data_IF_888181539008
#
_entry.id   IF_888181539008
#
_cell.length_a   1.000
_cell.length_b   1.000
_cell.length_c   1.000
_cell.angle_alpha   90.00
_cell.angle_beta   90.00
_cell.angle_gamma   90.00
#
_symmetry.space_group_name_H-M   'P 1'
#
loop_
_entity.id
_entity.type
_entity.pdbx_description
1 polymer ?
#
# COMPACT_ATOMS: atom_id res chain seq x y z
N UNK A 1 6.96 -26.95 32.23
CA UNK A 1 6.46 -28.63 33.05
C UNK A 1 7.43 -29.25 33.41
N UNK A 2 7.82 -29.66 34.49
CA UNK A 2 8.74 -30.41 35.23
C UNK A 2 9.05 -32.04 35.09
N UNK A 3 10.07 -32.27 34.67
CA UNK A 3 10.51 -34.03 34.38
C UNK A 3 9.49 -34.39 32.73
N UNK A 4 9.41 -33.43 31.98
CA UNK A 4 9.12 -34.05 31.03
C UNK A 4 9.42 -33.15 29.65
N UNK A 5 10.72 -32.73 30.28
CA UNK A 5 11.62 -31.61 29.06
C UNK A 5 12.45 -32.94 28.15
N UNK A 6 12.29 -33.18 26.90
CA UNK A 6 12.90 -33.62 25.89
C UNK A 6 13.99 -33.02 25.21
N UNK A 7 13.97 -32.12 25.67
CA UNK A 7 15.45 -31.30 24.78
C UNK A 7 15.29 -30.02 25.28
N UNK A 8 16.32 -29.47 25.10
CA UNK A 8 17.25 -27.81 25.34
C UNK A 8 18.05 -27.23 24.68
N UNK A 9 17.50 -25.90 24.46
CA UNK A 9 18.50 -25.18 23.17
C UNK A 9 18.31 -23.89 23.50
N UNK A 10 18.79 -23.23 22.98
CA UNK A 10 19.10 -21.74 23.31
C UNK A 10 18.38 -21.12 21.73
N UNK A 11 17.50 -20.58 21.72
CA UNK A 11 16.38 -19.72 20.91
C UNK A 11 15.02 -18.59 21.61
N UNK A 12 14.99 -17.49 20.89
CA UNK A 12 14.09 -16.81 21.14
C UNK A 12 12.82 -17.09 21.23
N UNK A 13 11.75 -16.59 21.71
CA UNK A 13 10.59 -17.27 21.89
C UNK A 13 9.79 -17.68 20.59
N UNK A 14 9.91 -17.56 19.78
CA UNK A 14 8.89 -17.50 18.01
C UNK A 14 9.75 -19.00 17.80
N UNK A 15 11.19 -18.39 17.58
CA UNK A 15 12.09 -19.85 17.24
C UNK A 15 11.68 -20.83 17.77
N UNK A 16 11.62 -20.82 19.54
CA UNK A 16 11.38 -21.95 20.46
C UNK A 16 9.86 -22.81 19.65
N UNK A 17 9.32 -21.97 19.72
CA UNK A 17 8.05 -22.56 18.91
C UNK A 17 8.05 -23.28 17.57
N UNK A 18 8.75 -22.72 16.86
CA UNK A 18 8.83 -23.26 15.22
C UNK A 18 9.78 -24.66 15.69
N UNK A 19 10.60 -24.69 16.69
CA UNK A 19 11.59 -25.91 16.87
C UNK A 19 10.45 -26.71 17.27
N UNK A 20 9.66 -26.71 18.24
CA UNK A 20 8.77 -27.34 19.14
C UNK A 20 7.38 -28.02 18.00
N UNK A 21 7.40 -27.33 16.56
CA UNK A 21 6.55 -27.29 15.68
C UNK A 21 6.94 -28.96 14.71
N UNK A 22 8.35 -28.48 14.08
CA UNK A 22 9.33 -29.36 13.92
C UNK A 22 9.87 -30.52 14.20
N UNK A 23 9.35 -30.72 15.57
CA UNK A 23 9.74 -31.94 16.53
C UNK A 23 8.47 -32.80 16.78
N UNK A 24 8.17 -33.86 16.37
CA UNK A 24 7.17 -34.53 16.37
C UNK A 24 6.98 -34.95 17.57
N UNK A 25 7.88 -34.97 18.58
CA UNK A 25 7.60 -35.76 19.93
C UNK A 25 6.80 -34.32 20.85
N UNK A 26 7.19 -33.02 20.25
CA UNK A 26 7.01 -31.46 21.13
C UNK A 26 5.47 -31.85 21.06
N UNK A 27 5.13 -31.31 22.28
CA UNK A 27 3.25 -31.25 22.81
C UNK A 27 3.74 -29.56 23.31
N UNK A 28 4.85 -29.15 23.82
CA UNK A 28 4.24 -27.78 24.56
C UNK A 28 6.50 -27.68 24.62
N UNK A 29 6.50 -26.25 25.04
CA UNK A 29 7.58 -25.60 25.28
C UNK A 29 7.41 -24.54 25.91
N UNK A 30 8.70 -24.32 27.01
CA UNK A 30 8.99 -23.04 28.24
C UNK A 30 10.33 -22.21 27.33
N UNK A 31 9.72 -20.72 27.69
CA UNK A 31 10.77 -20.00 27.11
C UNK A 31 11.23 -19.42 28.59
N UNK A 32 12.47 -19.10 28.31
CA UNK A 32 13.05 -18.31 29.73
C UNK A 32 13.21 -17.02 29.43
N UNK A 33 13.32 -15.81 30.00
CA UNK A 33 13.01 -14.19 29.66
C UNK A 33 13.98 -14.06 31.01
N UNK A 34 14.95 -13.91 30.72
CA UNK A 34 16.27 -13.56 31.46
C UNK A 34 16.57 -12.13 30.15
N UNK A 35 16.27 -10.80 31.21
CA UNK A 35 16.88 -9.61 30.30
C UNK A 35 18.63 -9.40 29.75
N UNK A 36 19.44 -10.23 30.75
CA UNK A 36 20.98 -9.94 30.21
C UNK A 36 21.47 -10.40 29.73
N UNK A 37 20.33 -11.72 28.65
CA UNK A 37 20.91 -13.05 28.10
C UNK A 37 20.58 -12.90 26.95
N UNK A 38 21.71 -12.82 25.88
CA UNK A 38 21.34 -12.95 24.38
C UNK A 38 20.84 -13.74 23.72
N UNK A 39 21.20 -15.22 24.64
CA UNK A 39 20.63 -16.63 24.36
C UNK A 39 19.43 -17.14 25.40
N UNK A 40 18.41 -16.87 24.97
CA UNK A 40 17.12 -17.53 26.04
C UNK A 40 17.15 -18.93 25.89
N UNK A 41 17.34 -19.35 26.82
CA UNK A 41 16.69 -20.76 26.96
C UNK A 41 15.39 -21.43 26.37
N UNK A 42 15.15 -22.36 25.75
CA UNK A 42 13.73 -23.01 25.02
C UNK A 42 13.85 -24.51 25.45
N UNK A 43 12.93 -24.96 26.52
CA UNK A 43 12.74 -26.16 26.54
C UNK A 43 11.31 -26.70 25.85
N UNK A 44 11.47 -28.14 24.88
CA UNK A 44 10.84 -28.75 24.55
C UNK A 44 10.48 -30.01 25.53
N UNK A 45 8.88 -30.34 24.99
CA UNK A 45 8.55 -30.98 26.10
C UNK A 45 7.63 -32.10 24.91
N UNK A 46 7.49 -33.11 25.57
CA UNK A 46 6.50 -34.33 25.00
C UNK A 46 5.05 -34.32 25.56
N UNK A 47 4.75 -33.58 26.33
CA UNK A 47 3.39 -33.16 27.28
C UNK A 47 3.13 -32.04 27.45
N UNK A 48 1.89 -32.04 27.72
CA UNK A 48 0.97 -30.40 27.99
C UNK A 48 0.75 -30.71 29.57
N UNK A 49 -0.14 -29.13 29.92
CA UNK A 49 -0.68 -29.17 31.09
C UNK A 49 -1.94 -29.93 31.06
N UNK A 50 -2.71 -30.55 30.25
CA UNK A 50 -3.50 -31.13 30.06
C UNK A 50 -3.28 -32.60 30.39
N UNK A 51 -2.01 -32.85 29.59
CA UNK A 51 -1.82 -34.68 30.25
C UNK A 51 -0.91 -34.60 30.93
N UNK A 52 -0.47 -33.37 32.03
CA UNK A 52 0.01 -33.44 33.26
C UNK A 52 -0.09 -32.59 33.33
N UNK A 53 -1.39 -32.22 34.60
CA UNK A 53 -1.35 -30.75 35.10
C UNK A 53 -0.37 -30.55 36.71
N UNK A 54 -0.18 -31.37 37.12
CA UNK A 54 0.57 -31.35 38.51
C UNK A 54 1.86 -30.89 38.28
N UNK A 55 2.62 -31.51 37.22
CA UNK A 55 3.97 -31.17 36.67
C UNK A 55 3.88 -29.40 36.41
N UNK A 56 3.20 -28.89 36.02
CA UNK A 56 3.16 -27.29 35.38
C UNK A 56 3.34 -27.07 36.78
N UNK A 57 4.08 -26.03 37.20
CA UNK A 57 5.13 -25.46 38.22
C UNK A 57 5.37 -23.96 37.50
N UNK A 58 4.63 -23.15 38.13
CA UNK A 58 4.29 -21.48 37.38
C UNK A 58 6.28 -20.55 38.22
N UNK A 59 6.88 -20.53 37.08
CA UNK A 59 8.08 -19.59 37.37
C UNK A 59 8.47 -18.28 36.89
N UNK A 60 8.67 -17.25 37.30
CA UNK A 60 8.33 -15.63 37.21
C UNK A 60 9.48 -16.02 35.77
N UNK A 61 10.35 -16.49 35.83
CA UNK A 61 11.94 -16.25 34.44
C UNK A 61 11.31 -17.44 33.64
N UNK A 62 9.85 -18.11 33.17
CA UNK A 62 9.81 -18.56 32.02
C UNK A 62 8.37 -18.89 31.42
N UNK A 63 7.79 -18.58 30.52
CA UNK A 63 6.75 -18.35 29.73
C UNK A 63 6.15 -20.06 29.57
N UNK A 64 5.02 -20.83 29.82
CA UNK A 64 5.01 -22.13 28.88
C UNK A 64 3.90 -21.84 27.72
N UNK A 65 3.85 -22.67 26.83
CA UNK A 65 2.79 -22.41 25.49
C UNK A 65 3.02 -23.75 25.20
N UNK A 66 1.48 -24.35 25.14
CA UNK A 66 1.04 -25.68 24.46
C UNK A 66 0.84 -25.34 23.07
N UNK A 67 0.73 -26.56 22.61
CA UNK A 67 1.01 -27.18 21.32
C UNK A 67 -0.59 -27.04 20.84
N UNK A 68 -1.59 -25.91 20.95
CA UNK A 68 -2.70 -25.70 20.38
C UNK A 68 -2.96 -26.77 19.26
N UNK A 69 -4.43 -26.90 19.33
CA UNK A 69 -5.51 -28.01 18.40
C UNK A 69 -6.31 -26.39 17.53
N UNK A 70 -6.03 -26.53 16.17
CA UNK A 70 -7.51 -25.26 15.72
C UNK A 70 -8.22 -26.22 15.44
N UNK A 71 -9.41 -25.83 16.03
CA UNK A 71 -10.85 -26.31 15.81
C UNK A 71 -11.69 -25.48 14.81
N UNK A 72 -12.07 -26.23 13.49
CA UNK A 72 -12.58 -25.67 12.90
C UNK A 72 -14.08 -25.21 12.51
N UNK A 73 -13.89 -23.99 12.23
CA UNK A 73 -15.44 -22.91 11.89
C UNK A 73 -15.72 -23.61 10.24
N UNK A 74 -16.49 -24.28 10.01
CA UNK A 74 -17.26 -24.72 8.97
C UNK A 74 -17.29 -23.49 7.56
N UNK A 75 -17.20 -24.63 7.02
CA UNK A 75 -17.60 -24.93 5.07
C UNK A 75 -16.24 -24.51 4.66
N UNK A 76 -15.72 -25.43 3.94
CA UNK A 76 -15.53 -25.08 2.75
C UNK A 76 -13.96 -25.64 2.07
N UNK A 77 -13.20 -27.25 2.60
CA UNK A 77 -12.60 -28.05 1.55
C UNK A 77 -12.37 -29.25 2.55
N UNK A 78 -12.60 -30.53 2.52
CA UNK A 78 -12.67 -31.86 3.11
C UNK A 78 -12.25 -32.59 1.83
N UNK A 79 -10.74 -32.68 1.53
CA UNK A 79 -10.82 -34.00 0.66
C UNK A 79 -9.88 -34.66 1.87
N UNK A 80 -10.89 -35.94 2.07
CA UNK A 80 -10.41 -37.77 2.48
C UNK A 80 -8.87 -38.13 3.17
N UNK A 81 -8.52 -38.18 4.72
CA UNK A 81 -7.69 -38.79 4.92
C UNK A 81 -8.34 -40.00 5.42
N UNK A 82 -7.84 -41.44 4.84
CA UNK A 82 -7.63 -42.22 4.72
C UNK A 82 -6.58 -43.27 4.48
N UNK A 83 -6.36 -43.54 5.50
CA UNK A 83 -4.83 -44.26 5.58
C UNK A 83 -5.04 -45.78 5.12
N UNK A 84 -4.06 -45.94 3.91
CA UNK A 84 -3.94 -47.62 4.02
C UNK A 84 -2.19 -46.81 3.06
N UNK A 85 -1.60 -48.05 3.40
CA UNK A 85 -0.29 -48.27 2.77
C UNK A 85 0.00 -47.80 1.44
N UNK A 86 1.23 -47.36 1.50
CA UNK A 86 2.26 -46.89 0.01
C UNK A 86 1.84 -45.95 -1.12
N UNK A 87 2.07 -44.95 -0.99
CA UNK A 87 2.80 -44.13 -1.91
C UNK A 87 2.63 -42.74 -1.38
N UNK A 88 3.94 -41.81 -1.06
CA UNK A 88 3.89 -40.28 -0.89
C UNK A 88 3.83 -39.98 -2.18
N UNK A 89 2.90 -39.84 -2.73
CA UNK A 89 2.74 -38.43 -3.68
C UNK A 89 3.37 -37.52 -2.68
N UNK A 90 4.56 -36.99 -3.33
CA UNK A 90 5.05 -35.73 -2.26
C UNK A 90 3.90 -34.73 -3.66
N UNK A 91 2.83 -34.11 -3.39
CA UNK A 91 2.46 -32.80 -4.06
C UNK A 91 3.68 -31.84 -3.64
N UNK A 92 4.32 -31.47 -4.64
CA UNK A 92 5.10 -30.33 -4.45
C UNK A 92 4.26 -29.25 -3.54
N UNK A 93 5.26 -28.99 -1.94
CA UNK A 93 4.42 -27.87 -1.42
C UNK A 93 4.13 -26.85 -2.21
N UNK A 94 2.71 -26.34 -3.22
CA UNK A 94 1.84 -25.84 -3.74
C UNK A 94 1.95 -24.57 -3.41
N UNK A 95 2.82 -23.95 -4.60
CA UNK A 95 3.58 -22.09 -4.65
C UNK A 95 2.55 -21.87 -3.54
N UNK A 96 3.69 -20.93 -2.43
CA UNK A 96 3.28 -20.68 -1.54
C UNK A 96 2.73 -19.32 -2.18
N UNK A 97 1.42 -19.39 -1.60
CA UNK A 97 0.69 -18.30 -2.74
C UNK A 97 1.46 -17.00 -3.31
N UNK A 98 1.78 -16.80 -4.18
CA UNK A 98 2.58 -15.60 -4.97
C UNK A 98 1.87 -14.61 -5.78
N UNK A 99 0.95 -13.98 -4.19
CA UNK A 99 -0.40 -12.89 -5.74
C UNK A 99 0.75 -11.68 -5.34
N UNK A 100 0.32 -11.36 -6.77
CA UNK A 100 0.91 -9.99 -6.86
C UNK A 100 1.98 -10.00 -7.58
N UNK A 101 2.97 -11.51 -7.75
CA UNK A 101 4.43 -11.31 -8.00
C UNK A 101 4.83 -11.63 -8.95
N UNK A 102 3.68 -11.83 -10.08
CA UNK A 102 3.94 -12.22 -11.54
C UNK A 102 2.26 -12.16 -11.89
N UNK A 103 2.48 -12.50 -13.42
CA UNK A 103 1.58 -12.60 -14.54
C UNK A 103 0.21 -13.59 -14.26
N UNK A 104 1.61 -14.88 -13.97
CA UNK A 104 0.23 -15.99 -13.63
C UNK A 104 -0.77 -15.80 -12.49
N UNK A 105 -0.14 -15.10 -11.34
CA UNK A 105 -0.71 -14.64 -9.95
C UNK A 105 -1.09 -13.42 -9.78
N UNK A 106 -1.39 -12.73 -10.62
CA UNK A 106 -1.90 -11.25 -10.35
C UNK A 106 -2.85 -11.36 -9.17
N UNK A 107 -2.94 -9.80 -8.06
CA UNK A 107 -3.53 -10.11 -7.42
C UNK A 107 -4.81 -9.39 -7.94
N UNK A 108 -6.02 -8.80 -6.88
CA UNK A 108 -6.96 -7.81 -7.69
C UNK A 108 -6.29 -6.27 -7.74
N UNK A 109 -5.42 -5.68 -5.93
CA UNK A 109 -5.06 -4.65 -6.02
C UNK A 109 -3.95 -4.80 -5.60
N UNK A 110 -2.84 -3.06 -4.96
CA UNK A 110 -1.90 -3.00 -4.17
C UNK A 110 -2.51 -3.17 -2.86
N UNK A 111 -3.83 -2.91 -2.30
CA UNK A 111 -4.38 -3.31 -0.99
C UNK A 111 -4.19 -4.84 -0.77
N UNK A 112 -4.90 -5.46 -1.71
CA UNK A 112 -5.09 -6.42 -1.40
C UNK A 112 -3.54 -7.60 -1.44
N UNK A 113 -3.29 -7.11 -2.11
CA UNK A 113 -1.65 -7.75 -1.95
C UNK A 113 -0.97 -7.40 -0.55
N UNK A 114 -0.95 -6.64 -0.15
CA UNK A 114 -0.62 -6.01 1.23
C UNK A 114 -1.23 -7.17 2.50
N UNK A 115 -2.85 -6.70 2.26
CA UNK A 115 -3.67 -7.20 3.18
C UNK A 115 -3.30 -9.07 3.36
N UNK A 116 -3.18 -9.17 2.23
CA UNK A 116 -3.00 -11.03 2.18
C UNK A 116 -1.74 -11.25 2.62
N UNK A 117 -0.65 -9.90 3.25
CA UNK A 117 0.83 -10.79 3.44
C UNK A 117 2.30 -11.03 2.45
N UNK A 118 1.42 -10.54 1.09
CA UNK A 118 2.05 -11.12 -0.12
C UNK A 118 3.20 -9.83 -0.36
N UNK A 119 3.00 -8.71 0.26
CA UNK A 119 4.09 -7.52 0.26
C UNK A 119 5.56 -7.53 0.21
N UNK A 120 6.44 -8.00 -0.52
CA UNK A 120 7.47 -7.73 -0.19
C UNK A 120 8.37 -6.50 -0.70
N UNK A 121 7.26 -5.51 -0.09
CA UNK A 121 7.53 -3.85 -0.12
C UNK A 121 7.45 -3.11 -1.14
N UNK A 122 7.83 -2.18 -1.24
CA UNK A 122 7.45 -1.05 -2.17
C UNK A 122 8.05 -1.23 -3.38
N UNK A 123 7.65 -1.05 -4.42
CA UNK A 123 8.12 -1.87 -5.83
C UNK A 123 7.20 -2.31 -6.97
N UNK A 124 7.49 -3.04 -8.02
CA UNK A 124 7.00 -3.24 -9.13
C UNK A 124 5.62 -4.99 -8.53
N UNK A 125 4.29 -4.61 -8.91
CA UNK A 125 3.75 -5.57 -8.94
C UNK A 125 2.84 -5.79 -10.18
N UNK A 126 2.08 -7.35 -9.81
CA UNK A 126 0.83 -7.66 -10.72
C UNK A 126 -0.20 -7.35 -10.70
N UNK A 127 -1.28 -6.88 -11.20
CA UNK A 127 -2.63 -6.95 -10.76
C UNK A 127 -3.69 -6.94 -12.09
N UNK A 128 -4.66 -7.75 -11.45
CA UNK A 128 -6.13 -8.01 -12.62
C UNK A 128 -7.30 -7.55 -12.08
N UNK A 129 -7.06 -5.70 -11.91
CA UNK A 129 -8.45 -5.50 -11.45
C UNK A 129 -10.09 -5.71 -11.95
N UNK A 130 -9.80 -6.43 -13.02
CA UNK A 130 -11.10 -6.89 -14.17
C UNK A 130 -11.25 -8.34 -14.02
N UNK A 131 -10.64 -8.84 -13.20
CA UNK A 131 -10.23 -10.53 -13.23
C UNK A 131 -10.61 -10.94 -14.52
N UNK A 132 -10.14 -10.11 -15.74
CA UNK A 132 -9.81 -10.66 -16.81
C UNK A 132 -9.13 -11.36 -17.62
N UNK A 133 -8.06 -12.03 -16.67
CA UNK A 133 -6.66 -13.20 -17.36
C UNK A 133 -6.33 -12.10 -17.89
N UNK A 134 -5.93 -10.37 -18.06
CA UNK A 134 -5.01 -9.84 -18.70
C UNK A 134 -4.57 -8.64 -17.80
N UNK A 135 -3.69 -9.34 -16.94
CA UNK A 135 -2.94 -8.55 -15.84
C UNK A 135 -2.10 -7.44 -16.34
N UNK A 136 -1.49 -6.72 -15.93
CA UNK A 136 -0.80 -5.48 -15.42
C UNK A 136 0.37 -5.12 -14.92
N UNK A 137 1.50 -4.89 -14.94
CA UNK A 137 2.61 -4.29 -14.16
C UNK A 137 2.52 -2.89 -13.46
N UNK A 138 2.81 -2.77 -12.36
CA UNK A 138 2.24 -1.42 -11.61
C UNK A 138 3.43 -1.36 -10.56
N UNK A 139 3.38 0.01 -10.25
CA UNK A 139 4.22 0.18 -9.10
C UNK A 139 2.99 0.62 -7.82
N UNK A 140 3.56 -0.20 -6.47
CA UNK A 140 2.57 0.01 -5.36
C UNK A 140 3.55 0.44 -4.01
N UNK A 141 2.86 1.08 -3.74
CA UNK A 141 3.87 2.20 -2.28
C UNK A 141 3.04 0.88 -0.88
N UNK A 142 3.85 0.05 -0.25
CA UNK A 142 3.41 -0.54 0.59
C UNK A 142 3.71 -0.57 1.75
N UNK A 143 4.92 0.72 1.86
CA UNK A 143 5.62 1.16 2.90
C UNK A 143 5.00 2.17 4.25
N UNK A 144 4.47 3.08 3.13
CA UNK A 144 4.06 4.80 3.24
C UNK A 144 2.39 4.59 4.05
N UNK A 145 2.26 5.55 5.28
CA UNK A 145 0.91 6.27 5.18
C UNK A 145 -0.38 5.07 4.95
N UNK A 146 -0.21 4.08 5.56
CA UNK A 146 -1.09 2.88 5.56
C UNK A 146 -0.79 2.33 4.67
N UNK A 147 0.21 2.37 3.99
CA UNK A 147 0.46 1.12 2.57
C UNK A 147 -0.42 0.85 1.48
N UNK A 148 -0.26 -0.36 0.63
CA UNK A 148 -0.97 -0.46 -0.03
C UNK A 148 -1.78 0.49 -1.48
N UNK A 149 -0.84 1.89 -1.80
CA UNK A 149 -1.36 2.66 -2.39
C UNK A 149 -1.04 2.42 -4.40
N UNK A 150 -1.63 1.97 -5.13
CA UNK A 150 -1.55 1.96 -6.40
C UNK A 150 -0.81 3.71 -7.02
N UNK A 151 -0.10 3.22 -7.49
CA UNK A 151 0.89 4.63 -8.61
C UNK A 151 -0.44 4.74 -9.89
N UNK A 152 -1.23 5.65 -9.85
CA UNK A 152 -1.49 5.61 -10.49
C UNK A 152 -1.35 7.20 -12.17
N UNK A 153 -0.75 8.23 -11.37
CA UNK A 153 0.57 9.22 -12.24
C UNK A 153 1.51 9.32 -11.50
N UNK A 154 2.93 9.48 -12.82
CA UNK A 154 3.91 9.46 -12.31
C UNK A 154 4.99 10.18 -13.29
N UNK A 155 5.21 11.43 -13.05
CA UNK A 155 6.19 12.41 -13.59
C UNK A 155 7.29 12.72 -13.04
N UNK A 156 8.86 12.36 -13.43
CA UNK A 156 9.89 12.80 -13.06
C UNK A 156 10.68 13.37 -13.78
N UNK A 157 11.62 14.30 -13.68
CA UNK A 157 12.01 15.49 -14.47
C UNK A 157 13.83 14.90 -14.12
N UNK A 158 14.17 14.65 -15.56
CA UNK A 158 15.70 14.42 -15.88
C UNK A 158 15.80 13.03 -15.89
N UNK A 159 14.80 12.23 -16.31
CA UNK A 159 14.64 10.94 -16.98
C UNK A 159 15.20 11.23 -18.31
N UNK A 160 16.13 9.91 -18.81
CA UNK A 160 16.63 10.10 -20.34
C UNK A 160 15.06 10.53 -21.71
N UNK A 161 14.10 9.93 -21.02
CA UNK A 161 13.49 10.65 -21.62
C UNK A 161 11.87 11.66 -20.92
N UNK A 162 11.84 12.87 -20.70
CA UNK A 162 10.76 13.56 -20.21
C UNK A 162 9.68 13.03 -20.91
N UNK A 163 9.47 12.57 -21.80
CA UNK A 163 8.09 12.19 -22.56
C UNK A 163 6.87 11.36 -21.75
N UNK A 164 6.19 12.33 -21.41
CA UNK A 164 5.02 11.84 -20.74
C UNK A 164 4.01 11.73 -21.15
N UNK A 165 3.13 10.32 -20.93
CA UNK A 165 1.98 9.65 -21.80
C UNK A 165 0.55 10.11 -21.48
N UNK A 166 0.12 10.73 -21.87
CA UNK A 166 -1.49 10.92 -21.50
C UNK A 166 -2.38 9.69 -21.61
N UNK A 167 -2.64 8.76 -20.66
CA UNK A 167 -3.29 7.93 -20.73
C UNK A 167 -4.90 7.94 -21.11
N UNK A 168 -5.51 7.74 -21.64
CA UNK A 168 -7.34 7.40 -21.90
C UNK A 168 -8.10 6.24 -21.19
N UNK A 169 -7.00 4.85 -21.22
CA UNK A 169 -7.44 3.83 -20.11
C UNK A 169 -6.36 3.95 -19.23
N UNK A 170 -7.14 3.60 -17.87
CA UNK A 170 -6.25 3.17 -16.71
C UNK A 170 -5.08 1.67 -17.37
N UNK A 171 -5.09 1.24 -18.03
CA UNK A 171 -4.32 0.17 -18.60
C UNK A 171 -3.17 0.96 -18.53
N UNK A 172 -2.91 2.51 -18.91
CA UNK A 172 -1.84 3.16 -18.94
C UNK A 172 -0.77 3.16 -17.89
N UNK A 173 -1.47 2.99 -16.63
CA UNK A 173 -0.70 2.80 -15.15
C UNK A 173 0.97 2.01 -15.34
N UNK A 174 0.63 0.93 -16.26
CA UNK A 174 2.33 0.19 -16.38
C UNK A 174 2.93 0.99 -17.17
N UNK A 175 3.29 1.59 -17.30
CA UNK A 175 4.08 3.05 -17.79
C UNK A 175 4.60 3.25 -17.44
N UNK A 176 5.76 4.00 -17.51
CA UNK A 176 7.17 4.63 -16.66
C UNK A 176 6.50 6.13 -15.82
N UNK A 177 6.61 6.83 -17.34
CA UNK A 177 6.43 8.01 -16.90
C UNK A 177 5.03 8.50 -17.84
N UNK A 178 3.87 8.74 -16.91
CA UNK A 178 2.42 8.76 -17.54
C UNK A 178 1.49 9.66 -16.34
N UNK A 179 0.32 10.31 -17.00
CA UNK A 179 -0.48 10.78 -16.11
C UNK A 179 -2.12 10.78 -16.77
N UNK A 180 -2.94 10.20 -16.11
CA UNK A 180 -4.12 9.60 -16.68
C UNK A 180 -4.93 10.56 -16.35
N UNK A 181 -6.08 10.63 -17.57
CA UNK A 181 -7.23 11.36 -18.06
C UNK A 181 -8.02 11.26 -17.02
N UNK A 182 -9.23 12.08 -16.72
CA UNK A 182 -10.55 11.71 -16.06
C UNK A 182 -11.49 10.24 -16.43
N UNK A 183 -11.28 10.32 -17.94
CA UNK A 183 -12.22 8.82 -18.78
C UNK A 183 -11.34 7.67 -18.53
N UNK A 184 -9.79 7.91 -17.58
CA UNK A 184 -8.83 6.70 -17.26
C UNK A 184 -9.47 6.36 -15.68
N UNK A 185 -9.23 7.08 -15.26
CA UNK A 185 -9.39 7.07 -13.42
C UNK A 185 -10.87 6.68 -13.19
N UNK A 186 -12.20 7.39 -14.39
CA UNK A 186 -13.42 6.65 -14.05
C UNK A 186 -13.48 5.30 -14.63
N UNK A 187 -12.42 4.69 -15.36
CA UNK A 187 -12.70 3.36 -15.83
C UNK A 187 -11.67 2.16 -15.41
N UNK A 188 -10.92 2.89 -14.19
CA UNK A 188 -10.40 2.56 -13.03
C UNK A 188 -11.04 2.37 -11.96
N UNK A 189 -11.79 3.48 -11.49
CA UNK A 189 -13.04 3.45 -10.65
C UNK A 189 -13.68 2.23 -10.28
N UNK A 190 -14.09 2.02 -11.66
CA UNK A 190 -15.53 1.17 -11.74
C UNK A 190 -14.89 -0.78 -11.42
N UNK A 191 -13.35 -0.38 -11.52
CA UNK A 191 -12.92 -1.68 -11.58
C UNK A 191 -12.17 -2.01 -9.76
N UNK A 192 -11.89 -0.88 -9.67
CA UNK A 192 -11.42 -0.51 -7.73
C UNK A 192 -12.01 0.20 -7.13
N UNK A 193 -12.49 0.11 -6.31
CA UNK A 193 -13.53 0.53 -5.26
C UNK A 193 -12.14 1.41 -4.35
N UNK A 194 -10.73 2.36 -4.60
CA UNK A 194 -10.50 2.78 -4.12
C UNK A 194 -11.23 4.70 -3.50
N UNK A 195 -10.75 4.69 -2.83
CA UNK A 195 -11.78 5.37 -1.48
C UNK A 195 -10.60 6.59 -1.37
N UNK A 196 -9.62 6.87 -1.49
CA UNK A 196 -8.47 7.80 -1.51
C UNK A 196 -7.30 8.19 -2.54
N UNK A 197 -7.45 9.51 -2.67
CA UNK A 197 -6.41 10.02 -3.36
C UNK A 197 -5.04 10.39 -2.39
N UNK A 198 -3.88 10.05 -2.84
CA UNK A 198 -2.79 10.60 -2.34
C UNK A 198 -1.81 11.44 -3.83
N UNK A 199 -1.79 12.82 -3.58
CA UNK A 199 -1.28 13.85 -4.05
C UNK A 199 0.27 13.52 -3.73
N UNK A 200 1.11 13.27 -4.24
CA UNK A 200 2.87 13.60 -3.68
C UNK A 200 3.73 13.97 -5.14
N UNK A 201 4.26 15.86 -4.26
CA UNK A 201 4.68 16.21 -5.56
C UNK A 201 6.48 17.35 -4.37
N UNK A 202 7.70 16.46 -5.23
CA UNK A 202 8.61 16.90 -4.32
C UNK A 202 9.50 17.64 -5.60
N UNK A 203 10.08 19.00 -5.10
CA UNK A 203 11.13 19.71 -5.70
C UNK A 203 12.38 19.31 -4.82
N UNK A 204 13.62 19.36 -5.24
CA UNK A 204 15.14 19.07 -4.65
C UNK A 204 15.02 20.25 -4.32
N UNK A 205 15.02 21.90 -4.67
CA UNK A 205 15.42 23.11 -5.07
C UNK A 205 14.01 23.61 -4.46
N UNK A 206 12.98 22.93 -3.62
CA UNK A 206 11.94 23.62 -4.20
C UNK A 206 10.92 22.95 -2.16
N UNK A 207 9.61 22.93 -2.49
CA UNK A 207 8.74 22.83 -1.63
C UNK A 207 8.41 21.40 -1.94
N UNK A 208 7.65 20.46 -1.15
CA UNK A 208 7.20 18.77 -1.32
C UNK A 208 5.71 19.22 -0.78
N UNK A 209 4.79 19.36 -1.51
CA UNK A 209 3.25 19.05 -1.87
C UNK A 209 2.57 17.47 -1.22
N UNK A 210 2.73 16.87 -0.66
CA UNK A 210 2.33 15.55 0.09
C UNK A 210 1.08 16.03 1.28
N UNK A 211 -0.26 15.61 0.06
CA UNK A 211 -1.65 15.44 1.05
C UNK A 211 -2.43 13.98 0.83
N UNK A 212 -3.34 13.61 1.73
CA UNK A 212 -4.11 12.19 1.58
C UNK A 212 -5.25 12.79 1.41
N UNK A 213 -6.34 12.57 1.03
CA UNK A 213 -7.86 12.93 1.05
C UNK A 213 -8.12 12.03 2.06
N UNK A 214 -9.23 12.52 3.12
CA UNK A 214 -9.69 12.20 4.70
C UNK A 214 -10.65 11.12 4.00
N UNK A 215 -10.93 9.98 4.82
CA UNK A 215 -11.99 8.75 4.44
C UNK A 215 -13.20 9.50 4.92
N UNK A 216 -13.70 10.21 5.00
CA UNK A 216 -15.24 10.74 5.02
C UNK A 216 -15.61 11.44 4.22
N UNK A 217 -17.08 11.82 4.12
CA UNK A 217 -17.59 12.62 2.60
C UNK A 217 -17.03 13.38 1.90
N UNK A 218 -16.54 14.30 2.59
CA UNK A 218 -15.21 15.12 2.09
C UNK A 218 -14.36 14.87 1.68
N UNK A 219 -13.66 13.89 1.75
CA UNK A 219 -12.30 12.93 0.79
C UNK A 219 -13.05 12.22 -0.27
N UNK A 220 -14.58 11.41 -0.27
CA UNK A 220 -14.88 10.93 -0.83
C UNK A 220 -15.39 11.71 -2.07
N UNK A 221 -15.84 13.17 -2.30
CA UNK A 221 -16.01 14.43 -2.83
C UNK A 221 -15.15 14.51 -3.76
N UNK A 222 -13.74 14.32 -3.32
CA UNK A 222 -12.32 14.94 -3.96
C UNK A 222 -12.27 13.47 -4.71
N UNK A 223 -12.94 12.45 -4.30
CA UNK A 223 -12.11 10.58 -5.53
C UNK A 223 -13.61 11.40 -6.40
N UNK A 224 -14.73 11.17 -5.72
CA UNK A 224 -15.48 11.49 -7.22
C UNK A 224 -15.58 12.29 -8.42
N UNK A 225 -14.70 13.68 -7.99
CA UNK A 225 -14.17 14.76 -8.85
C UNK A 225 -13.19 14.07 -9.87
N UNK A 226 -12.45 13.58 -9.44
CA UNK A 226 -11.20 12.98 -9.93
C UNK A 226 -11.41 11.97 -10.92
N UNK A 227 -12.13 11.25 -10.08
CA UNK A 227 -12.42 10.10 -11.44
C UNK A 227 -13.57 10.19 -11.77
N UNK A 228 -13.93 11.50 -12.41
CA UNK A 228 -15.41 11.84 -13.29
C UNK A 228 -16.78 10.74 -12.81
N UNK A 229 -17.11 10.56 -11.46
CA UNK A 229 -18.35 10.37 -11.26
C UNK A 229 -19.05 11.64 -10.98
N UNK A 230 -18.22 13.00 -10.83
CA UNK A 230 -19.24 14.47 -10.55
C UNK A 230 -18.22 15.36 -11.37
N UNK A 231 -18.71 16.17 -11.72
CA UNK A 231 -18.16 17.77 -12.52
C UNK A 231 -18.38 18.80 -11.70
N UNK A 232 -18.98 18.34 -10.04
CA UNK A 232 -19.06 19.48 -9.03
C UNK A 232 -17.39 19.76 -8.35
N UNK A 233 -17.18 20.59 -8.33
CA UNK A 233 -15.90 21.00 -7.63
C UNK A 233 -15.97 20.83 -6.44
N UNK A 234 -15.31 20.09 -5.12
CA UNK A 234 -15.17 19.35 -3.58
C UNK A 234 -14.57 20.56 -2.99
N UNK A 235 -14.82 21.21 -2.03
CA UNK A 235 -14.46 21.43 -1.30
C UNK A 235 -12.76 21.41 -0.67
N UNK A 236 -11.87 22.34 -0.45
CA UNK A 236 -10.40 22.04 -0.42
C UNK A 236 -10.02 21.91 0.98
N UNK A 237 -10.90 22.84 1.73
CA UNK A 237 -10.71 22.29 3.32
C UNK A 237 -11.32 21.77 3.99
N UNK A 238 -10.52 21.15 5.08
CA UNK A 238 -11.26 19.52 5.61
C UNK A 238 -11.48 18.44 4.85
N UNK A 239 -10.95 17.97 3.24
CA UNK A 239 -10.95 17.08 2.55
C UNK A 239 -10.18 16.41 2.54
N UNK A 240 -8.44 17.06 2.60
CA UNK A 240 -7.17 16.39 2.89
C UNK A 240 -6.60 16.54 4.43
N UNK A 241 -5.62 15.76 4.33
CA UNK A 241 -4.57 15.80 5.58
C UNK A 241 -3.77 15.86 5.17
N UNK A 242 -2.72 16.73 5.72
CA UNK A 242 -1.08 16.96 5.18
C UNK A 242 -0.26 15.89 5.84
N UNK A 243 0.59 15.42 5.44
CA UNK A 243 1.55 14.23 5.55
C UNK A 243 2.39 15.29 6.31
N UNK A 244 2.51 15.86 7.37
CA UNK A 244 3.80 16.88 7.78
C UNK A 244 4.91 16.53 8.03
N UNK A 245 5.51 15.08 8.16
CA UNK A 245 7.13 14.90 8.22
C UNK A 245 7.52 15.09 6.81
N UNK A 246 7.00 14.63 5.85
CA UNK A 246 6.99 14.82 4.60
C UNK A 246 6.39 16.22 3.87
N UNK A 247 5.20 17.17 4.08
CA UNK A 247 4.93 17.70 3.20
C UNK A 247 5.43 19.48 3.98
N UNK A 248 5.80 20.07 3.46
CA UNK A 248 6.57 21.52 3.50
C UNK A 248 5.89 22.38 2.75
N UNK A 249 4.64 22.25 2.13
CA UNK A 249 4.07 23.00 1.45
C UNK A 249 3.53 24.42 1.67
N UNK A 250 3.05 25.61 0.77
CA UNK A 250 2.37 26.90 1.05
C UNK A 250 1.10 26.42 0.88
N UNK A 251 0.83 26.21 0.21
CA UNK A 251 -0.18 25.51 -1.11
C UNK A 251 -1.35 24.78 0.21
N UNK A 252 -0.98 23.89 0.95
CA UNK A 252 -1.52 22.88 1.63
C UNK A 252 -1.69 23.61 2.48
N UNK A 253 -1.57 25.00 3.13
CA UNK A 253 -1.99 25.75 4.26
C UNK A 253 -3.14 26.91 3.95
N UNK A 254 -3.40 27.13 2.47
CA UNK A 254 -4.33 27.94 1.97
C UNK A 254 -5.39 27.51 1.44
N UNK A 255 -6.46 26.63 2.30
CA UNK A 255 -6.71 25.34 1.30
C UNK A 255 -8.01 26.41 0.82
N UNK A 256 -8.88 27.79 1.89
CA UNK A 256 -9.58 28.31 0.99
C UNK A 256 -9.51 29.54 -0.18
N UNK A 257 -8.10 29.28 -0.15
CA UNK A 257 -8.17 30.49 -1.62
C UNK A 257 -7.60 29.56 -2.80
N UNK A 258 -7.82 27.89 -2.66
CA UNK A 258 -7.88 27.49 -4.12
C UNK A 258 -9.53 28.01 -4.68
N UNK A 259 -8.83 27.42 -6.52
CA UNK A 259 -9.54 27.29 -6.94
C UNK A 259 -10.28 28.10 -7.98
N UNK A 260 -11.14 27.67 -9.28
CA UNK A 260 -11.83 28.31 -9.70
C UNK A 260 -12.98 28.06 -10.46
N UNK A 261 -13.95 28.88 -10.18
CA UNK A 261 -15.13 28.41 -10.43
C UNK A 261 -16.18 29.28 -10.95
N UNK A 262 -17.09 29.22 -12.17
CA UNK A 262 -17.59 30.40 -12.60
C UNK A 262 -17.16 31.72 -13.27
N UNK A 263 -15.62 31.22 -13.07
CA UNK A 263 -15.01 32.37 -13.64
C UNK A 263 -14.50 33.53 -12.59
N UNK A 264 -15.08 32.78 -11.06
CA UNK A 264 -14.36 33.13 -9.54
C UNK A 264 -12.80 32.56 -9.27
N UNK A 265 -12.06 33.52 -8.67
CA UNK A 265 -11.02 32.67 -8.07
C UNK A 265 -11.18 32.69 -6.49
N UNK A 266 -10.62 31.96 -5.93
CA UNK A 266 -10.02 32.03 -4.37
C UNK A 266 -11.30 31.69 -3.59
N UNK A 267 -12.16 30.45 -4.30
CA UNK A 267 -13.49 29.97 -3.93
C UNK A 267 -13.10 28.76 -3.16
N UNK A 268 -12.31 28.47 -2.33
CA UNK A 268 -11.93 26.88 -1.45
C UNK A 268 -12.29 25.96 -1.99
N UNK A 269 -12.00 25.75 -3.50
CA UNK A 269 -12.32 24.50 -4.66
C UNK A 269 -11.14 23.89 -4.76
N UNK A 270 -11.12 22.37 -5.14
CA UNK A 270 -10.18 21.71 -6.10
C UNK A 270 -10.64 22.11 -7.48
N UNK A 271 -9.21 22.09 -8.25
CA UNK A 271 -9.43 22.48 -9.38
C UNK A 271 -9.73 23.75 -9.76
N UNK A 272 -9.43 24.10 -11.34
CA UNK A 272 -9.87 25.17 -12.19
C UNK A 272 -10.70 24.82 -13.15
N UNK A 273 -11.68 23.69 -13.14
CA UNK A 273 -12.48 23.73 -14.05
C UNK A 273 -12.15 22.35 -15.40
N UNK A 274 -11.35 22.02 -15.45
CA UNK A 274 -10.91 21.69 -16.04
C UNK A 274 -11.47 20.04 -16.25
N UNK A 275 -12.04 19.48 -17.50
CA UNK A 275 -12.25 18.21 -17.94
C UNK A 275 -11.50 17.12 -18.09
N UNK A 276 -10.94 16.30 -19.14
CA UNK A 276 -9.96 15.17 -19.26
C UNK A 276 -8.61 15.60 -18.68
N UNK A 277 -8.14 16.45 -18.20
CA UNK A 277 -6.76 16.78 -17.65
C UNK A 277 -6.63 17.19 -16.39
N UNK A 278 -8.12 17.33 -15.59
CA UNK A 278 -8.22 17.99 -14.20
C UNK A 278 -7.29 17.36 -12.95
N UNK A 279 -6.73 16.19 -13.17
CA UNK A 279 -6.22 15.66 -12.59
C UNK A 279 -4.24 15.57 -12.25
N UNK A 280 -3.80 16.86 -13.02
CA UNK A 280 -3.05 16.75 -13.40
C UNK A 280 -2.45 17.76 -14.29
N UNK A 281 -3.47 19.10 -14.66
CA UNK A 281 -3.68 20.46 -15.32
C UNK A 281 -4.35 21.01 -13.69
N UNK A 282 -3.44 22.01 -12.58
CA UNK A 282 -4.24 22.47 -12.02
C UNK A 282 -5.23 21.66 -10.90
N UNK A 283 -5.09 21.09 -10.55
CA UNK A 283 -5.84 19.97 -9.51
C UNK A 283 -5.48 20.88 -8.43
N UNK A 284 -4.80 21.64 -7.65
CA UNK A 284 -4.92 22.26 -6.60
C UNK A 284 -3.97 23.42 -6.90
N UNK A 285 -4.27 24.97 -6.68
CA UNK A 285 -3.46 25.89 -7.09
C UNK A 285 -4.16 27.45 -6.63
N UNK A 286 -3.41 28.15 -6.13
CA UNK A 286 -3.83 30.00 -5.72
C UNK A 286 -3.29 30.68 -6.78
N UNK A 287 -4.23 31.27 -7.51
CA UNK A 287 -4.07 32.21 -8.49
C UNK A 287 -2.74 33.36 -8.30
N UNK A 288 -2.08 33.18 -8.85
CA UNK A 288 -0.50 34.00 -8.97
C UNK A 288 0.13 33.87 -7.51
N UNK A 289 0.14 32.98 -7.06
CA UNK A 289 0.82 32.10 -5.97
C UNK A 289 1.64 31.12 -6.54
N UNK A 290 0.97 29.76 -5.61
CA UNK A 290 1.27 28.59 -5.56
C UNK A 290 0.53 27.46 -6.75
N UNK A 291 1.28 27.03 -7.37
CA UNK A 291 0.75 25.68 -8.30
C UNK A 291 0.73 24.08 -8.01
N UNK A 292 -0.25 23.62 -7.99
CA UNK A 292 0.37 22.01 -8.26
C UNK A 292 -0.14 21.88 -9.97
N UNK A 293 0.91 21.90 -10.99
CA UNK A 293 0.30 21.40 -11.98
C UNK A 293 1.55 20.80 -12.73
N UNK A 294 1.13 20.02 -13.94
CA UNK A 294 2.20 19.45 -14.97
C UNK A 294 1.42 19.98 -15.97
N UNK A 295 2.55 20.84 -17.00
CA UNK A 295 2.14 21.42 -18.41
C UNK A 295 3.00 20.08 -19.46
N UNK A 296 2.42 20.13 -20.48
CA UNK A 296 3.03 19.44 -21.39
C UNK A 296 2.64 19.61 -22.58
N UNK A 297 3.71 20.03 -23.26
CA UNK A 297 3.56 20.32 -25.08
C UNK A 297 2.61 19.35 -26.03
N UNK A 298 2.59 19.98 -26.89
CA UNK A 298 1.62 18.85 -27.90
C UNK A 298 2.11 17.62 -28.48
N UNK A 299 3.71 17.39 -27.91
CA UNK A 299 4.11 15.94 -28.17
C UNK A 299 4.17 15.28 -26.70
N UNK A 300 3.70 15.37 -25.88
CA UNK A 300 3.53 14.69 -24.92
C UNK A 300 5.33 15.11 -23.99
N UNK A 301 6.02 15.97 -24.28
CA UNK A 301 7.17 16.42 -23.79
C UNK A 301 6.56 17.37 -22.98
N UNK A 302 7.97 16.87 -21.25
CA UNK A 302 7.55 17.63 -20.25
C UNK A 302 8.06 19.32 -20.43
N UNK A 303 7.13 20.28 -19.97
CA UNK A 303 7.52 22.02 -20.27
C UNK A 303 7.59 22.06 -18.89
N UNK A 304 6.64 21.98 -18.04
CA UNK A 304 7.10 22.46 -16.65
C UNK A 304 6.13 21.70 -15.79
N UNK A 305 6.61 21.55 -14.38
CA UNK A 305 6.18 21.11 -13.53
C UNK A 305 6.23 21.88 -12.07
N UNK A 306 5.46 21.77 -11.60
CA UNK A 306 5.23 22.65 -10.27
C UNK A 306 4.24 21.86 -9.18
N UNK A 307 5.52 21.86 -7.73
CA UNK A 307 4.90 21.46 -6.99
C UNK A 307 4.65 22.72 -5.69
N UNK A 308 4.15 23.18 -5.78
CA UNK A 308 3.71 24.67 -4.81
C UNK A 308 4.79 25.82 -5.31
N UNK A 309 4.92 25.99 -6.82
CA UNK A 309 5.77 26.73 -7.16
C UNK A 309 4.89 27.95 -7.45
N UNK A 310 5.83 29.27 -7.23
CA UNK A 310 5.04 30.34 -7.70
C UNK A 310 5.21 30.31 -8.76
N UNK A 311 3.79 30.88 -9.66
CA UNK A 311 3.83 31.27 -11.17
C UNK A 311 5.55 32.24 -11.74
N UNK A 312 5.45 31.27 -13.27
CA UNK A 312 6.61 32.05 -13.23
C UNK A 312 8.15 31.85 -12.78
N UNK A 313 8.39 31.28 -11.43
CA UNK A 313 9.61 30.86 -10.79
C UNK A 313 9.49 29.47 -10.74
N UNK A 314 9.81 29.07 -11.89
CA UNK A 314 10.15 27.33 -11.49
C UNK A 314 11.10 27.14 -11.79
N UNK A 315 12.22 26.21 -10.84
CA UNK A 315 13.06 25.46 -11.22
C UNK A 315 12.89 23.59 -11.26
N UNK A 316 13.05 23.12 -12.42
CA UNK A 316 13.21 21.38 -12.07
C UNK A 316 14.40 21.07 -12.11
N UNK A 317 14.88 20.21 -11.25
CA UNK A 317 16.43 19.43 -11.09
C UNK A 317 15.76 17.95 -11.38
N UNK A 318 16.91 17.35 -11.60
CA UNK A 318 16.85 15.90 -11.95
C UNK A 318 16.22 15.32 -10.25
N UNK A 319 15.91 14.43 -10.37
CA UNK A 319 14.91 13.75 -9.09
C UNK A 319 13.54 14.23 -8.61
N UNK A 320 13.94 15.41 -9.25
CA UNK A 320 11.85 16.27 -8.83
C UNK A 320 10.90 15.11 -9.52
N UNK A 321 10.04 15.27 -8.76
CA UNK A 321 8.62 14.23 -9.20
C UNK A 321 6.80 14.78 -9.00
N UNK A 322 6.24 14.69 -9.47
CA UNK A 322 4.66 14.56 -9.56
C UNK A 322 4.46 13.02 -9.18
N UNK A 323 3.77 12.53 -8.32
CA UNK A 323 2.64 11.46 -8.16
C UNK A 323 1.70 11.84 -7.72
N UNK A 324 0.62 10.98 -8.36
CA UNK A 324 -0.60 10.62 -7.63
C UNK A 324 -0.94 8.85 -7.56
N UNK A 325 -1.37 8.78 -6.45
CA UNK A 325 -1.96 7.22 -5.89
C UNK A 325 -2.92 7.60 -5.81
N UNK A 326 -3.86 5.95 -5.95
CA UNK A 326 -5.16 5.70 -5.57
C UNK A 326 -4.98 4.64 -4.33
N UNK A 327 -6.07 4.37 -3.37
CA UNK A 327 -6.10 3.28 -2.61
C UNK A 327 -7.39 3.12 -1.89
#
# INVERSE_FOLDING_TARGET
LIGHITKTLYADEISCGLRCLQDEKCQSYNSKSDANDVKRECQLSNQTEKSNPENLRRNPRSTYYGRGTVEPLSRGLFLSLILSSFQMIILPFSDADKRGWDSAHPAFSCKEILDSGHSKGDGEYWIDPEKSGNPLKVYCDMSRYGRGWLLVSNVEFGSPSSKVSVETSYRGIGKSHMVLQKSAMKELRRHLSFTQLRFHCHKKQGRTFHVVTTSNSSGEAVVQYFSGQTDEQPDACGSFVRLKWDDNSKLADICKDWGLVSGEYLVGKWGHGEDQNRLYWYPAFKVDAYHLRVHLNNVGDLNVMQCDDVAYQTVNTIGDFWRVFVR
#
